data_IF_875579103228
#
_entry.id   IF_875579103228
#
_cell.length_a   1.000
_cell.length_b   1.000
_cell.length_c   1.000
_cell.angle_alpha   90.00
_cell.angle_beta   90.00
_cell.angle_gamma   90.00
#
_symmetry.space_group_name_H-M   'P 1'
#
loop_
_entity.id
_entity.type
_entity.pdbx_description
1 polymer ?
#
# COMPACT_ATOMS: atom_id res chain seq x y z
N UNK A 1 12.65 -39.38 1.12
CA UNK A 1 13.34 -37.94 -0.15
C UNK A 1 12.57 -36.60 -0.26
N UNK A 2 13.46 -35.64 -0.45
CA UNK A 2 12.89 -34.10 0.12
C UNK A 2 12.04 -34.13 -1.01
N UNK A 3 10.62 -33.43 -1.22
CA UNK A 3 10.12 -32.36 -2.37
C UNK A 3 9.57 -30.98 -1.92
N UNK A 4 10.74 -30.05 -1.79
CA UNK A 4 10.45 -28.81 -1.59
C UNK A 4 8.72 -28.74 -2.57
N UNK A 5 8.09 -28.14 -1.73
CA UNK A 5 6.65 -27.93 -2.45
C UNK A 5 7.40 -26.01 -1.95
N UNK A 6 7.75 -25.81 -3.17
CA UNK A 6 8.14 -24.28 -3.26
C UNK A 6 6.79 -23.62 -3.03
N UNK A 7 7.02 -22.84 -1.47
CA UNK A 7 5.76 -22.21 -1.13
C UNK A 7 5.42 -21.05 -1.99
N UNK A 8 4.63 -21.34 -3.12
CA UNK A 8 4.13 -20.05 -3.95
C UNK A 8 3.44 -19.20 -3.11
N UNK A 9 4.17 -18.40 -2.75
CA UNK A 9 4.38 -17.22 -1.83
C UNK A 9 3.59 -15.97 -2.36
N UNK A 10 2.82 -15.82 -3.23
CA UNK A 10 2.27 -15.42 -4.09
C UNK A 10 0.94 -14.92 -3.86
N UNK A 11 0.02 -16.06 -2.75
CA UNK A 11 -1.01 -16.14 -2.26
C UNK A 11 -1.28 -15.19 -1.45
N UNK A 12 -0.41 -14.03 -0.85
CA UNK A 12 -0.73 -13.30 0.32
C UNK A 12 -0.24 -11.62 -0.47
N UNK A 13 0.24 -11.79 -1.56
CA UNK A 13 0.51 -9.98 -2.26
C UNK A 13 -1.11 -9.23 -2.35
N UNK A 14 -0.88 -8.18 -2.04
CA UNK A 14 -2.04 -7.05 -1.52
C UNK A 14 -1.84 -6.23 -2.65
N UNK A 15 -3.13 -5.94 -3.33
CA UNK A 15 -3.42 -5.34 -4.28
C UNK A 15 -3.43 -3.64 -4.12
N UNK A 16 -2.17 -3.10 -4.33
CA UNK A 16 -2.57 -1.58 -4.20
C UNK A 16 -3.09 -1.05 -5.42
N UNK A 17 -3.56 0.03 -5.05
CA UNK A 17 -4.04 0.62 -6.02
C UNK A 17 -3.63 2.16 -5.48
N UNK A 18 -2.40 2.76 -6.10
CA UNK A 18 -2.22 4.22 -5.63
C UNK A 18 -2.95 5.22 -6.57
N UNK A 19 -3.89 6.22 -5.97
CA UNK A 19 -4.25 7.32 -7.21
C UNK A 19 -3.42 8.58 -6.44
N UNK A 20 -2.92 8.86 -8.07
CA UNK A 20 -1.94 10.11 -7.91
C UNK A 20 -1.82 11.12 -8.76
N UNK A 21 -2.37 12.31 -8.59
CA UNK A 21 -2.60 13.12 -9.85
C UNK A 21 -3.43 13.06 -10.94
N UNK A 22 -4.76 12.33 -10.36
CA UNK A 22 -5.60 11.67 -11.35
C UNK A 22 -4.80 10.58 -12.08
N UNK A 23 -3.27 10.22 -12.37
CA UNK A 23 -3.03 8.74 -12.38
C UNK A 23 -3.91 7.61 -11.23
N UNK A 24 -3.99 6.32 -11.71
CA UNK A 24 -4.45 5.45 -11.24
C UNK A 24 -3.15 4.19 -11.40
N UNK A 25 -2.22 3.95 -10.57
CA UNK A 25 -1.35 2.73 -10.52
C UNK A 25 -1.99 1.42 -9.51
N UNK A 26 -1.34 0.38 -10.09
CA UNK A 26 -1.84 -0.92 -9.24
C UNK A 26 -0.48 -1.44 -8.89
N UNK A 27 -0.19 -1.90 -7.66
CA UNK A 27 1.10 -2.62 -7.52
C UNK A 27 0.66 -3.62 -6.66
N UNK A 28 1.30 -5.06 -6.05
CA UNK A 28 1.12 -5.69 -5.19
C UNK A 28 2.16 -5.75 -4.50
N UNK A 29 2.17 -5.57 -3.33
CA UNK A 29 3.40 -5.33 -1.81
C UNK A 29 3.26 -6.98 -0.87
N UNK A 30 3.86 -7.07 -0.41
CA UNK A 30 4.03 -8.32 0.21
C UNK A 30 3.21 -7.91 1.52
N UNK A 31 2.36 -8.40 2.27
CA UNK A 31 1.17 -8.35 3.26
C UNK A 31 2.95 -8.45 4.73
N UNK A 32 3.73 -8.76 5.16
CA UNK A 32 4.70 -7.87 5.52
C UNK A 32 5.36 -7.40 5.27
N UNK A 33 4.99 -6.09 4.03
CA UNK A 33 6.01 -5.34 3.97
C UNK A 33 6.29 -4.17 5.18
N UNK A 34 7.62 -3.45 5.46
CA UNK A 34 7.31 -2.53 6.67
C UNK A 34 6.81 -0.80 5.72
N UNK A 35 6.73 -0.27 6.84
CA UNK A 35 6.27 1.25 6.41
C UNK A 35 7.35 2.23 5.34
N UNK A 36 8.90 1.96 6.00
CA UNK A 36 9.59 2.21 5.07
C UNK A 36 9.66 1.68 3.61
N UNK A 37 9.58 0.41 2.98
CA UNK A 37 9.34 -0.14 2.01
C UNK A 37 8.56 0.45 1.01
N UNK A 38 7.30 0.64 2.03
CA UNK A 38 6.05 0.81 1.33
C UNK A 38 6.04 2.24 0.91
N UNK A 39 7.05 2.99 1.50
CA UNK A 39 6.69 4.72 1.63
C UNK A 39 7.86 4.51 0.24
N UNK A 40 8.79 3.50 0.07
CA UNK A 40 10.45 4.00 -0.85
C UNK A 40 9.21 3.35 -2.25
N UNK A 41 8.53 2.36 -2.26
CA UNK A 41 7.55 1.76 -2.91
C UNK A 41 6.83 3.30 -4.08
N UNK A 42 6.18 3.84 -2.71
CA UNK A 42 5.21 5.05 -3.55
C UNK A 42 6.06 5.84 -3.93
N UNK A 43 6.84 6.56 -3.44
CA UNK A 43 7.96 7.32 -3.57
C UNK A 43 8.17 6.85 -5.45
N UNK A 44 8.79 5.65 -5.56
CA UNK A 44 9.47 4.99 -6.90
C UNK A 44 7.58 5.21 -7.96
N UNK A 45 6.49 4.77 -7.20
CA UNK A 45 5.37 4.35 -8.10
C UNK A 45 4.62 6.05 -8.77
N UNK A 46 5.06 7.09 -7.37
CA UNK A 46 4.53 8.35 -7.36
C UNK A 46 5.17 8.73 -7.85
N UNK A 47 6.73 8.32 -8.73
CA UNK A 47 7.92 9.43 -8.85
C UNK A 47 7.91 10.71 -8.12
N UNK A 48 7.85 10.63 -6.66
CA UNK A 48 8.09 11.66 -5.74
C UNK A 48 9.60 11.86 -5.97
N UNK A 49 10.15 13.52 -5.48
CA UNK A 49 11.41 13.65 -5.31
C UNK A 49 11.45 13.22 -3.58
N UNK A 50 12.96 12.61 -3.54
CA UNK A 50 13.43 12.14 -2.55
C UNK A 50 13.20 13.08 -1.00
N UNK A 51 13.18 14.43 -1.24
CA UNK A 51 12.61 15.18 -0.28
C UNK A 51 11.31 15.69 0.05
N UNK A 52 10.12 15.00 -0.92
CA UNK A 52 9.27 15.58 -0.99
C UNK A 52 7.98 15.04 -0.23
N UNK A 53 7.49 15.66 1.00
CA UNK A 53 6.60 16.11 1.79
C UNK A 53 5.10 15.01 1.16
N UNK A 54 4.63 13.77 1.53
CA UNK A 54 3.17 13.21 1.30
C UNK A 54 2.74 12.89 2.34
N UNK A 55 1.57 12.62 2.31
CA UNK A 55 0.66 11.40 3.17
C UNK A 55 -0.04 10.72 2.05
N UNK A 56 0.30 9.50 3.03
CA UNK A 56 -0.34 7.99 2.58
C UNK A 56 -1.69 8.40 3.30
N UNK A 57 -2.33 8.27 2.28
CA UNK A 57 -4.38 7.63 2.91
C UNK A 57 -4.91 6.44 2.06
N UNK A 58 -5.33 5.44 3.24
CA UNK A 58 -6.17 4.64 2.71
C UNK A 58 -7.59 5.13 2.80
N UNK A 59 -8.69 4.82 1.63
CA UNK A 59 -9.96 4.27 1.39
C UNK A 59 -10.71 3.30 2.18
N UNK A 60 -11.14 3.28 3.48
CA UNK A 60 -12.00 1.89 3.86
C UNK A 60 -12.64 1.44 3.29
N UNK A 61 -13.52 0.43 3.61
CA UNK A 61 -14.96 -0.33 3.17
C UNK A 61 -16.41 1.08 3.30
N UNK A 62 -16.06 1.98 4.30
CA UNK A 62 -16.97 2.84 4.73
C UNK A 62 -16.83 4.45 3.41
N UNK A 63 -15.75 4.51 2.65
CA UNK A 63 -15.23 4.99 2.07
C UNK A 63 -14.28 6.07 2.74
N UNK A 64 -14.19 5.79 3.54
CA UNK A 64 -13.47 7.10 4.86
C UNK A 64 -12.02 6.89 4.71
N UNK A 65 -11.33 8.09 4.75
CA UNK A 65 -9.97 8.37 4.26
C UNK A 65 -9.51 8.30 5.59
N UNK A 66 -8.68 7.22 6.08
CA UNK A 66 -7.52 6.64 6.60
C UNK A 66 -5.99 7.26 6.66
N UNK A 67 -5.65 7.68 7.60
CA UNK A 67 -3.94 8.37 7.48
C UNK A 67 -3.03 6.78 7.42
N UNK A 68 -1.94 6.59 6.87
CA UNK A 68 -1.28 5.79 7.08
C UNK A 68 -0.16 6.67 7.71
N UNK A 69 0.72 6.95 8.36
CA UNK A 69 1.49 7.33 8.83
C UNK A 69 2.70 6.24 9.98
N UNK A 70 2.32 5.76 10.43
CA UNK A 70 2.88 4.70 11.08
C UNK A 70 2.52 3.45 11.26
N UNK A 71 4.06 2.26 11.42
CA UNK A 71 3.37 0.95 11.05
C UNK A 71 2.14 0.43 11.45
N UNK A 72 1.57 0.72 12.80
CA UNK A 72 0.86 0.11 13.19
C UNK A 72 -0.76 0.44 12.27
N UNK A 73 -0.62 1.69 11.58
CA UNK A 73 -1.88 1.92 10.65
C UNK A 73 -1.66 1.01 9.66
N UNK A 74 -0.06 0.99 9.10
CA UNK A 74 -0.13 -0.07 7.81
C UNK A 74 -0.36 -1.39 8.22
N UNK A 75 -0.46 -2.13 9.49
CA UNK A 75 -0.84 -3.52 10.33
C UNK A 75 -2.39 -3.63 9.81
N UNK A 76 -3.18 -2.55 11.05
CA UNK A 76 -4.26 -2.84 10.94
C UNK A 76 -4.68 -2.22 9.24
N UNK A 77 -4.16 -1.47 8.68
CA UNK A 77 -4.48 -1.72 7.43
C UNK A 77 -4.90 -2.90 6.94
N UNK A 78 -3.59 -3.45 6.44
CA UNK A 78 -3.03 -4.75 6.03
C UNK A 78 -4.60 -6.18 6.75
N UNK A 79 -4.53 -6.05 7.64
CA UNK A 79 -5.51 -6.62 8.27
C UNK A 79 -7.28 -7.06 8.06
N UNK A 80 -7.41 -5.19 7.83
CA UNK A 80 -8.65 -5.07 7.32
C UNK A 80 -8.58 -5.76 5.63
N UNK A 81 -7.62 -5.68 4.90
CA UNK A 81 -7.91 -5.66 3.83
C UNK A 81 -7.54 -7.57 3.67
N UNK A 82 -7.33 -8.18 4.57
CA UNK A 82 -7.22 -9.63 4.56
C UNK A 82 -8.67 -10.49 5.09
N UNK A 83 -8.62 -9.40 5.70
CA UNK A 83 -10.57 -9.84 6.65
C UNK A 83 -11.96 -9.49 5.58
N UNK A 84 -11.79 -8.81 4.84
CA UNK A 84 -12.50 -8.01 4.02
C UNK A 84 -12.72 -8.97 2.65
N UNK A 85 -11.31 -9.31 2.24
CA UNK A 85 -10.86 -10.09 0.52
C UNK A 85 -10.91 -9.14 -0.45
N UNK A 86 -11.58 -8.15 -0.51
CA UNK A 86 -11.96 -6.79 -2.01
C UNK A 86 -11.88 -5.69 -1.38
N UNK A 87 -11.15 -5.04 -0.87
CA UNK A 87 -11.02 -3.88 -0.59
C UNK A 87 -9.19 -3.38 -1.40
N UNK A 88 -9.38 -2.66 -2.34
CA UNK A 88 -8.42 -1.87 -2.96
C UNK A 88 -7.47 -1.42 -2.21
N UNK A 89 -6.36 -1.20 -1.76
CA UNK A 89 -6.12 -0.52 -1.28
C UNK A 89 -5.55 0.96 -1.94
N UNK A 90 -5.75 1.73 -1.56
CA UNK A 90 -6.50 2.72 -2.02
C UNK A 90 -5.42 4.00 -1.55
N UNK A 91 -4.61 4.20 -1.84
CA UNK A 91 -3.03 5.25 -1.45
C UNK A 91 -3.68 6.84 -2.50
N UNK A 92 -3.78 8.12 -1.52
CA UNK A 92 -3.73 9.19 -2.09
C UNK A 92 -2.71 9.80 -1.18
N UNK A 93 -2.19 10.75 -2.18
CA UNK A 93 -0.93 11.26 -2.22
C UNK A 93 -1.32 13.08 -2.15
N UNK A 94 -1.20 13.60 -1.12
CA UNK A 94 -1.49 15.48 -1.31
C UNK A 94 0.18 16.04 -1.99
N UNK A 95 0.22 16.34 -3.17
CA UNK A 95 1.27 17.67 -3.29
C UNK A 95 1.23 18.95 -2.88
N UNK A 96 2.04 19.06 -1.71
CA UNK A 96 2.10 20.62 -1.83
C UNK A 96 2.79 21.18 -2.32
N UNK A 97 2.05 21.92 -3.81
CA UNK A 97 3.14 22.97 -4.04
C UNK A 97 2.97 24.24 -3.73
N UNK A 98 4.68 24.57 -3.05
CA UNK A 98 4.65 25.51 -2.63
C UNK A 98 5.18 26.83 -3.69
#
# INVERSE_FOLDING_TARGET
MPTQLVQDNHANDVRVKTVYSGDVMITYIKHNITLEEFTQEMIAICRFLPDQVFTMKWVDEEGDPCTISTQLELDEALRLYELNRDSELTVHGKCYYY
#
